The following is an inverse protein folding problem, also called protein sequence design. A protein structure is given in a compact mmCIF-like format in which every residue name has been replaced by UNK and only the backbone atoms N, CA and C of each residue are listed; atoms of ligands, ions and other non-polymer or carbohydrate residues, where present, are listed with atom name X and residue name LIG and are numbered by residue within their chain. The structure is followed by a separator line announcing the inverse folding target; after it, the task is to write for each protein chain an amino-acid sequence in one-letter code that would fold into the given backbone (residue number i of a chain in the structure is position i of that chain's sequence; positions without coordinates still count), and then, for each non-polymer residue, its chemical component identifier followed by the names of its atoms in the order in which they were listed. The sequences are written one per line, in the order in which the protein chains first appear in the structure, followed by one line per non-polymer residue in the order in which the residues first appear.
data_IF_288715724390
#
_entry.id   IF_288715724390
#
_cell.length_a   1.000
_cell.length_b   1.000
_cell.length_c   1.000
_cell.angle_alpha   90.00
_cell.angle_beta   90.00
_cell.angle_gamma   90.00
#
_symmetry.space_group_name_H-M   'P 1'
#
loop_
_entity.id
_entity.type
_entity.pdbx_description
1 polymer ?
#
# COMPACT_ATOMS: atom_id res chain seq x y z
N UNK A 1 5.20 -11.58 22.34
CA UNK A 1 4.81 -9.95 21.65
C UNK A 1 3.91 -9.74 21.46
N UNK A 2 3.17 -8.46 21.95
CA UNK A 2 1.80 -7.69 20.98
C UNK A 2 2.11 -8.12 19.86
N UNK A 3 0.90 -8.21 18.88
CA UNK A 3 0.47 -8.33 17.98
C UNK A 3 0.48 -6.58 17.01
N UNK A 4 0.86 -5.94 16.11
CA UNK A 4 0.78 -4.89 15.64
C UNK A 4 0.12 -5.12 14.69
N UNK A 5 -0.86 -3.85 14.15
CA UNK A 5 -1.50 -3.85 13.28
C UNK A 5 -1.22 -3.05 12.01
N UNK A 6 -1.48 -3.57 11.01
CA UNK A 6 -1.08 -3.16 10.06
C UNK A 6 -1.95 -2.46 9.30
N UNK A 7 -1.27 -1.51 8.28
CA UNK A 7 -2.33 -0.59 7.60
C UNK A 7 -1.69 -0.77 6.18
N UNK A 8 -2.05 -1.44 5.40
CA UNK A 8 -1.68 -2.16 3.95
C UNK A 8 -2.55 -1.15 2.89
N UNK A 9 -1.33 -0.87 2.36
CA UNK A 9 -1.49 0.31 1.12
C UNK A 9 -1.06 -0.10 0.09
N UNK A 10 -2.38 -0.12 -1.38
CA UNK A 10 -1.80 0.41 -2.62
C UNK A 10 -0.69 1.44 -2.84
N UNK A 11 -0.23 1.46 -3.58
CA UNK A 11 0.84 3.10 -4.27
C UNK A 11 0.32 3.60 -5.11
N UNK A 12 0.07 3.01 -6.43
CA UNK A 12 -0.70 3.87 -7.89
C UNK A 12 -1.86 3.63 -7.37
N UNK A 13 -2.63 4.94 -7.45
CA UNK A 13 -3.65 5.33 -7.04
C UNK A 13 -4.05 6.10 -5.83
N UNK A 14 -3.49 5.35 -4.57
CA UNK A 14 -3.69 5.39 -3.43
C UNK A 14 -2.33 6.74 -2.32
N UNK A 15 -1.08 6.28 -2.81
CA UNK A 15 -0.22 6.81 -2.36
C UNK A 15 0.60 8.16 -3.36
N UNK A 16 0.35 7.58 -4.47
CA UNK A 16 0.54 8.76 -5.73
C UNK A 16 -0.38 8.37 -6.61
N UNK A 17 -0.65 9.68 -7.13
CA UNK A 17 -0.92 9.62 -8.98
C UNK A 17 -0.77 8.56 -9.85
N UNK A 18 -2.08 7.63 -10.30
CA UNK A 18 -2.05 6.89 -11.21
C UNK A 18 -2.39 6.89 -12.65
N UNK A 19 -1.21 8.06 -13.14
CA UNK A 19 -1.52 7.63 -14.76
C UNK A 19 -1.08 6.59 -15.72
N UNK A 20 -0.61 5.69 -14.98
CA UNK A 20 -0.03 4.06 -15.78
C UNK A 20 1.08 3.91 -15.37
N UNK A 21 1.91 2.91 -14.96
CA UNK A 21 3.28 2.54 -15.17
C UNK A 21 4.11 3.96 -14.23
N UNK A 22 4.26 4.42 -12.93
CA UNK A 22 4.82 5.20 -12.74
C UNK A 22 6.28 4.72 -12.35
N UNK A 23 7.49 5.47 -12.94
CA UNK A 23 8.83 4.17 -12.56
C UNK A 23 9.85 5.98 -12.06
N UNK A 24 9.66 7.38 -12.90
CA UNK A 24 10.28 7.89 -12.63
C UNK A 24 9.64 9.02 -11.16
N UNK A 25 10.72 9.68 -10.73
CA UNK A 25 10.87 10.43 -9.67
C UNK A 25 10.28 11.59 -9.91
N UNK A 26 10.25 12.40 -11.09
CA UNK A 26 9.63 13.41 -11.78
C UNK A 26 8.33 13.12 -11.88
N UNK A 27 7.49 11.81 -12.20
CA UNK A 27 6.24 11.85 -12.65
C UNK A 27 5.42 11.36 -11.19
N UNK A 28 6.17 11.09 -10.39
CA UNK A 28 5.82 10.61 -8.49
C UNK A 28 5.00 11.88 -8.04
N UNK A 29 3.92 12.26 -8.24
CA UNK A 29 2.99 12.60 -7.33
C UNK A 29 2.54 12.18 -6.50
N UNK A 30 2.86 12.74 -4.97
CA UNK A 30 1.62 12.30 -4.03
C UNK A 30 0.42 13.00 -3.99
N UNK A 31 -0.31 11.60 -3.54
CA UNK A 31 -1.74 11.97 -3.22
C UNK A 31 -2.12 13.00 -2.25
N UNK A 32 -3.06 14.14 -2.36
CA UNK A 32 -3.34 15.13 -1.46
C UNK A 32 -3.89 14.39 0.22
N UNK A 33 -3.17 14.94 0.91
CA UNK A 33 -3.27 14.93 2.25
C UNK A 33 -2.76 13.31 2.83
N UNK A 34 -1.87 12.84 1.82
CA UNK A 34 -1.09 11.62 2.06
C UNK A 34 -0.46 11.56 3.73
N UNK A 35 0.80 12.80 3.64
CA UNK A 35 1.26 12.72 4.77
C UNK A 35 0.53 13.01 5.95
N UNK A 36 -0.53 13.42 6.13
CA UNK A 36 -1.52 13.74 7.09
C UNK A 36 -1.80 12.39 7.38
N UNK A 37 -2.64 11.66 6.49
CA UNK A 37 -3.27 10.61 6.83
C UNK A 37 -2.42 9.47 7.65
N UNK A 38 -1.23 8.95 7.31
CA UNK A 38 -0.32 8.43 7.40
C UNK A 38 0.41 8.66 8.79
N UNK A 39 0.59 9.85 8.91
CA UNK A 39 1.34 10.11 10.25
C UNK A 39 0.13 10.16 11.38
N UNK A 40 -1.68 10.26 10.88
CA UNK A 40 -2.48 10.18 11.84
C UNK A 40 -3.04 8.48 12.34
N UNK A 41 -2.74 7.53 10.84
CA UNK A 41 -2.61 5.92 11.28
C UNK A 41 -1.61 5.54 12.22
N UNK A 42 -0.47 6.37 11.84
CA UNK A 42 0.78 5.57 13.27
C UNK A 42 0.47 6.26 14.42
N UNK A 43 -0.31 7.36 14.58
CA UNK A 43 -0.85 7.66 15.40
C UNK A 43 -2.08 6.95 16.28
N UNK A 44 -2.50 6.59 15.76
CA UNK A 44 -3.78 5.15 15.82
C UNK A 44 -2.68 3.49 16.36
N UNK A 45 -1.69 3.41 16.29
CA UNK A 45 -0.97 2.31 16.88
C UNK A 45 -1.10 1.69 15.27
N UNK A 46 -1.08 2.14 14.24
CA UNK A 46 -0.75 1.35 12.90
C UNK A 46 0.56 1.31 12.27
N UNK A 47 1.08 0.71 11.62
CA UNK A 47 2.24 -0.02 11.25
C UNK A 47 2.37 0.00 9.35
N UNK A 48 2.62 0.71 8.95
CA UNK A 48 2.54 1.27 7.36
C UNK A 48 2.97 0.38 6.58
N UNK A 49 2.51 -0.53 5.84
CA UNK A 49 2.98 -1.35 4.62
C UNK A 49 2.52 -0.59 3.09
N UNK A 50 3.21 -1.05 2.19
CA UNK A 50 2.92 -0.92 0.91
C UNK A 50 3.08 -2.31 0.39
N UNK A 51 1.52 -2.67 -0.22
CA UNK A 51 1.66 -3.81 -0.94
C UNK A 51 1.15 -3.49 -2.59
N UNK A 52 2.21 -3.47 -3.59
CA UNK A 52 1.95 -3.22 -4.99
C UNK A 52 2.01 -4.01 -6.02
N UNK A 53 0.91 -3.76 -7.23
CA UNK A 53 1.73 -4.72 -8.20
C UNK A 53 2.19 -3.69 -9.57
N UNK A 54 3.66 -4.21 -9.47
CA UNK A 54 4.33 -3.46 -10.73
C UNK A 54 4.57 -4.31 -11.86
N UNK A 55 3.71 -4.24 -12.70
CA UNK A 55 3.82 -5.19 -14.02
C UNK A 55 4.41 -4.51 -14.79
N UNK A 56 4.90 -3.10 -14.87
CA UNK A 56 5.82 -2.70 -16.17
C UNK A 56 7.28 -3.23 -16.49
N UNK A 57 7.71 -3.70 -14.50
CA UNK A 57 8.71 -4.43 -14.43
C UNK A 57 8.63 -5.92 -15.61
N UNK A 58 8.10 -6.75 -15.42
CA UNK A 58 7.50 -7.70 -16.14
C UNK A 58 7.42 -7.51 -17.82
N UNK A 59 6.84 -6.45 -17.92
CA UNK A 59 6.47 -5.76 -19.63
C UNK A 59 7.58 -5.45 -20.37
N UNK A 60 8.91 -4.84 -19.21
CA UNK A 60 10.02 -4.27 -19.75
C UNK A 60 9.92 -2.77 -19.47
N UNK A 61 9.05 -2.01 -19.07
CA UNK A 61 8.82 -1.39 -19.88
C UNK A 61 9.96 0.08 -18.51
N UNK A 62 10.43 -0.95 -17.53
CA UNK A 62 11.01 -0.22 -16.42
C UNK A 62 11.67 -1.17 -15.52
N UNK A 63 12.76 -1.15 -14.87
CA UNK A 63 13.80 -2.50 -14.49
C UNK A 63 13.53 -1.98 -12.70
N UNK A 64 13.95 -2.95 -12.08
CA UNK A 64 13.86 -3.50 -10.63
C UNK A 64 14.31 -2.23 -9.65
N UNK A 65 15.72 -2.10 -10.74
CA UNK A 65 16.62 -0.51 -10.13
C UNK A 65 15.84 0.54 -10.03
N UNK A 66 14.77 0.45 -11.35
CA UNK A 66 14.38 1.64 -11.38
C UNK A 66 13.07 1.88 -10.46
N UNK A 67 12.32 0.93 -10.25
CA UNK A 67 11.82 0.48 -9.17
C UNK A 67 12.24 0.66 -7.65
N UNK A 68 13.52 0.27 -7.15
CA UNK A 68 13.91 0.61 -5.89
C UNK A 68 14.20 1.96 -6.20
N UNK A 69 14.87 2.54 -6.93
CA UNK A 69 15.20 4.11 -6.75
C UNK A 69 14.28 4.90 -6.33
N UNK A 70 13.08 4.31 -7.00
CA UNK A 70 11.76 5.82 -6.85
C UNK A 70 11.14 4.99 -5.42
N UNK A 71 11.30 3.54 -4.91
CA UNK A 71 10.76 2.85 -3.68
C UNK A 71 11.25 3.59 -2.97
N UNK A 72 12.87 3.59 -2.74
CA UNK A 72 13.72 5.27 -1.43
C UNK A 72 13.63 6.44 -2.07
N UNK A 73 13.42 6.92 -3.06
CA UNK A 73 13.03 8.44 -2.87
C UNK A 73 11.68 8.55 -1.99
N UNK A 74 10.44 7.56 -2.20
CA UNK A 74 9.02 7.90 -1.54
C UNK A 74 9.33 7.65 -0.18
N UNK A 75 10.08 6.37 0.46
CA UNK A 75 10.50 6.87 1.91
C UNK A 75 11.08 7.12 2.19
N UNK A 76 12.24 8.01 1.96
CA UNK A 76 13.19 9.14 2.31
C UNK A 76 11.87 10.07 2.67
N UNK A 77 11.15 10.51 1.40
CA UNK A 77 10.41 11.51 1.50
C UNK A 77 9.40 11.40 2.76
N UNK A 78 8.44 10.33 3.10
CA UNK A 78 8.04 9.82 4.30
C UNK A 78 8.82 10.11 5.26
N UNK A 79 10.10 9.64 5.28
CA UNK A 79 10.43 9.90 6.59
C UNK A 79 11.20 11.27 6.98
N UNK A 80 10.91 12.33 6.32
CA UNK A 80 11.56 13.54 6.22
C UNK A 80 10.33 14.29 7.10
N UNK A 81 8.86 13.58 6.28
CA UNK A 81 8.06 13.97 8.00
C UNK A 81 7.62 13.36 8.69
N UNK A 82 9.04 12.22 9.49
CA UNK A 82 8.95 11.35 10.89
C UNK A 82 7.82 10.34 10.15
N UNK A 83 7.47 9.85 9.01
CA UNK A 83 6.51 8.89 8.57
C UNK A 83 7.66 7.82 8.43
N UNK A 84 7.20 6.63 9.07
CA UNK A 84 7.36 5.29 8.45
C UNK A 84 6.92 4.42 7.97
N UNK A 85 7.70 4.25 6.62
CA UNK A 85 7.12 2.59 6.28
C UNK A 85 7.59 1.88 6.22
N UNK A 86 7.25 0.44 7.33
CA UNK A 86 7.62 -0.60 7.45
C UNK A 86 8.67 -1.40 6.22
N UNK A 87 7.45 -1.73 5.23
CA UNK A 87 8.11 -2.33 4.51
C UNK A 87 7.43 -2.16 3.11
N UNK A 88 7.95 -2.44 2.32
CA UNK A 88 6.85 -2.07 0.68
C UNK A 88 7.49 -3.70 -0.15
N UNK A 89 6.09 -4.39 -0.65
CA UNK A 89 6.11 -5.71 -1.32
C UNK A 89 5.56 -5.27 -2.77
N UNK A 90 6.62 -5.57 -3.34
CA UNK A 90 5.67 -5.75 -4.99
C UNK A 90 5.83 -6.55 -5.97
N UNK A 91 5.22 -7.01 -6.33
CA UNK A 91 4.68 -7.52 -7.63
C UNK A 91 4.93 -7.54 -9.04
N UNK A 92 6.20 -7.63 -9.64
CA UNK A 92 6.90 -7.55 -10.80
C UNK A 92 6.01 -8.07 -11.99
N UNK A 93 5.33 -9.07 -11.57
CA UNK A 93 4.43 -10.10 -12.77
C UNK A 93 3.63 -9.22 -13.74
N UNK A 94 3.71 -9.95 -15.03
CA UNK A 94 2.52 -9.28 -15.57
C UNK A 94 1.21 -10.20 -15.37
N UNK A 95 -0.26 -9.80 -16.03
CA UNK A 95 -1.32 -10.66 -15.49
C UNK A 95 -1.38 -12.21 -15.82
N UNK A 96 -0.31 -12.25 -16.92
CA UNK A 96 -0.12 -13.35 -17.92
C UNK A 96 0.72 -14.37 -17.05
N UNK A 97 1.52 -14.14 -15.80
CA UNK A 97 2.55 -14.91 -15.69
C UNK A 97 1.40 -15.51 -14.24
N UNK A 98 1.72 -16.85 -13.85
CA UNK A 98 1.02 -17.62 -13.01
C UNK A 98 1.99 -17.59 -11.56
N UNK A 99 2.07 -16.27 -10.91
CA UNK A 99 2.67 -15.99 -9.84
C UNK A 99 1.62 -16.14 -9.01
N UNK A 100 2.28 -16.37 -7.31
CA UNK A 100 1.43 -16.14 -6.41
C UNK A 100 1.15 -14.97 -5.40
N UNK A 101 2.37 -13.41 -5.84
CA UNK A 101 2.11 -12.30 -5.48
C UNK A 101 1.10 -11.33 -5.76
N UNK A 102 0.55 -11.69 -7.21
CA UNK A 102 -0.02 -10.19 -7.75
C UNK A 102 -1.49 -10.37 -7.29
N UNK A 103 -1.77 -8.87 -6.68
CA UNK A 103 -3.21 -8.54 -6.57
C UNK A 103 -3.83 -9.19 -7.52
N UNK A 104 -5.37 -9.75 -7.69
CA UNK A 104 -5.83 -10.46 -6.10
C UNK A 104 -5.28 -11.54 -5.04
N UNK A 105 -4.15 -12.11 -5.64
CA UNK A 105 -3.60 -13.34 -4.82
C UNK A 105 -3.14 -12.20 -3.60
N UNK A 106 -3.32 -13.15 -2.30
CA UNK A 106 -2.75 -12.56 -1.02
C UNK A 106 -1.34 -12.47 -0.70
N UNK A 107 -0.52 -12.87 -2.11
CA UNK A 107 0.96 -13.39 -1.40
C UNK A 107 1.80 -12.55 -0.41
N UNK A 108 1.29 -11.00 -1.06
CA UNK A 108 2.38 -9.87 -0.97
C UNK A 108 2.02 -9.79 0.79
N UNK A 109 0.78 -9.70 1.25
CA UNK A 109 0.27 -9.60 2.29
C UNK A 109 0.66 -10.95 3.63
N UNK A 110 0.90 -12.54 2.39
CA UNK A 110 1.25 -13.40 3.58
C UNK A 110 2.48 -12.95 3.85
N UNK A 111 3.33 -12.28 2.79
CA UNK A 111 5.13 -12.36 3.08
C UNK A 111 5.55 -11.12 4.38
N UNK A 112 4.24 -10.50 4.77
CA UNK A 112 4.39 -9.30 5.65
C UNK A 112 4.17 -10.42 6.86
N UNK A 113 2.95 -11.06 6.91
CA UNK A 113 2.55 -12.17 8.25
C UNK A 113 3.65 -12.88 8.20
N UNK A 114 4.29 -13.83 7.57
CA UNK A 114 5.80 -14.71 7.87
C UNK A 114 6.52 -13.83 8.54
N UNK A 115 6.97 -12.62 7.98
CA UNK A 115 8.01 -11.55 8.42
C UNK A 115 7.45 -10.57 9.87
N UNK A 116 6.23 -10.78 10.10
CA UNK A 116 5.93 -9.13 11.33
C UNK A 116 4.87 -10.38 11.95
N UNK A 117 4.50 -9.93 13.32
CA UNK A 117 4.05 -10.29 14.16
C UNK A 117 1.98 -9.77 13.94
N UNK A 118 1.70 -9.62 12.85
CA UNK A 118 0.78 -8.72 12.42
C UNK A 118 -0.82 -9.38 12.74
N UNK A 119 -1.54 -8.74 13.78
CA UNK A 119 -2.96 -9.28 14.20
C UNK A 119 -4.29 -8.61 12.83
N UNK A 120 -4.62 -9.59 11.91
CA UNK A 120 -5.44 -9.56 10.70
C UNK A 120 -6.34 -8.61 11.06
N UNK A 121 -7.19 -8.92 12.03
CA UNK A 121 -8.66 -8.53 12.77
C UNK A 121 -8.41 -7.11 12.94
N UNK A 122 -7.28 -6.78 13.88
CA UNK A 122 -6.63 -4.85 13.85
C UNK A 122 -6.28 -4.34 12.65
N UNK A 123 -6.29 -5.04 11.52
CA UNK A 123 -5.55 -4.80 10.39
C UNK A 123 -6.50 -3.97 9.30
N UNK A 124 -6.04 -3.11 8.13
CA UNK A 124 -7.15 -2.81 7.61
C UNK A 124 -5.86 -2.53 5.54
N UNK A 125 -6.72 -2.71 4.80
CA UNK A 125 -6.76 -2.10 3.44
C UNK A 125 -7.05 -1.37 3.03
N UNK A 126 -6.22 -0.07 2.11
CA UNK A 126 -6.61 0.53 1.17
C UNK A 126 -6.26 0.92 0.00
N UNK A 127 -7.05 0.33 -0.84
CA UNK A 127 -6.79 0.55 -2.38
C UNK A 127 -7.55 1.29 -3.27
N UNK A 128 -7.40 1.24 -4.57
CA UNK A 128 -8.23 2.08 -5.38
C UNK A 128 -8.79 1.37 -6.08
N UNK A 129 -8.36 -0.44 -6.21
CA UNK A 129 -8.88 -1.37 -6.96
C UNK A 129 -9.85 -2.63 -6.60
N UNK A 130 -10.63 -2.91 -6.98
CA UNK A 130 -11.65 -3.86 -6.56
C UNK A 130 -10.43 -5.22 -5.88
N UNK A 131 -9.26 -5.20 -6.90
CA UNK A 131 -8.13 -6.38 -6.24
C UNK A 131 -7.21 -6.79 -5.45
N UNK A 132 -6.88 -5.11 -4.58
CA UNK A 132 -6.94 -4.80 -3.41
C UNK A 132 -7.30 -5.42 -2.60
N UNK A 133 -8.77 -4.99 -2.38
CA UNK A 133 -9.95 -5.64 -1.12
C UNK A 133 -10.02 -6.70 -1.05
N UNK A 134 -9.88 -7.59 -2.46
CA UNK A 134 -9.81 -9.27 -2.55
C UNK A 134 -8.54 -9.64 -2.26
N UNK A 135 -7.35 -9.00 -2.29
CA UNK A 135 -6.23 -9.44 -1.75
C UNK A 135 -6.52 -9.70 -0.25
N UNK A 136 -6.73 -8.33 0.27
CA UNK A 136 -6.90 -8.43 1.53
C UNK A 136 -8.11 -9.15 2.57
N UNK A 137 -9.16 -9.40 1.70
CA UNK A 137 -10.01 -10.38 2.29
C UNK A 137 -9.41 -12.28 1.90
N UNK A 138 -8.67 -12.19 0.98
CA UNK A 138 -8.59 -13.82 1.02
C UNK A 138 -6.99 -13.93 1.93
N UNK A 139 -6.55 -12.73 2.45
CA UNK A 139 -5.10 -12.97 3.69
C UNK A 139 -6.24 -13.40 4.99
N UNK A 140 -7.35 -12.42 5.07
CA UNK A 140 -7.72 -12.51 6.06
C UNK A 140 -8.35 -11.01 6.68
N UNK A 141 -7.58 -10.16 5.98
CA UNK A 141 -8.13 -8.77 6.77
C UNK A 141 -9.49 -8.35 6.18
N UNK A 142 -9.62 -8.04 7.47
CA UNK A 142 -11.38 -8.10 7.86
C UNK A 142 -11.94 -6.49 7.04
N UNK A 143 -11.30 -5.36 7.17
CA UNK A 143 -11.24 -4.18 6.99
C UNK A 143 -11.06 -3.97 5.72
N UNK A 144 -11.31 -2.79 4.77
CA UNK A 144 -11.44 -2.52 3.05
C UNK A 144 -11.76 -1.47 3.17
N UNK A 145 -10.98 -0.35 2.38
CA UNK A 145 -11.58 0.63 1.77
C UNK A 145 -10.88 1.04 0.44
N UNK A 146 -11.69 1.63 -0.37
CA UNK A 146 -11.96 1.89 -1.54
C UNK A 146 -12.03 3.55 -2.07
N UNK A 147 -10.47 3.91 -2.44
CA UNK A 147 -10.37 5.27 -2.99
C UNK A 147 -11.08 5.38 -4.62
N UNK A 148 -11.77 6.12 -4.70
CA UNK A 148 -12.57 6.86 -5.78
C UNK A 148 -13.94 6.19 -6.05
N UNK A 149 -14.27 5.81 -4.96
CA UNK A 149 -15.89 5.37 -4.83
C UNK A 149 -16.52 6.16 -3.29
N UNK A 150 -16.54 5.92 -2.02
CA UNK A 150 -17.19 6.49 -1.17
C UNK A 150 -16.00 7.29 -0.53
N UNK A 151 -14.88 7.07 -0.67
CA UNK A 151 -13.57 7.96 0.04
C UNK A 151 -12.97 8.37 -0.79
N UNK A 152 -12.53 9.38 -1.48
CA UNK A 152 -11.50 10.37 -2.27
C UNK A 152 -10.00 10.46 -2.01
N UNK A 153 -9.69 10.22 -0.63
CA UNK A 153 -8.39 10.32 -0.49
C UNK A 153 -8.25 9.01 0.61
N UNK A 154 -7.23 8.80 1.63
CA UNK A 154 -6.37 8.35 2.47
C UNK A 154 -7.04 9.04 3.60
N UNK A 155 -7.06 10.20 3.50
CA UNK A 155 -7.02 11.37 4.35
C UNK A 155 -8.71 10.80 5.08
N UNK A 156 -9.99 11.38 4.00
CA UNK A 156 -10.70 10.70 4.39
C UNK A 156 -11.09 9.51 5.19
N UNK A 157 -10.10 8.38 4.85
CA UNK A 157 -10.69 7.34 5.48
C UNK A 157 -10.47 7.31 7.28
N UNK A 158 -9.13 8.11 6.76
CA UNK A 158 -8.83 8.33 8.45
C UNK A 158 -9.56 9.11 8.86
N UNK A 159 -10.29 10.03 8.80
CA UNK A 159 -11.25 10.92 9.46
C UNK A 159 -12.65 10.02 9.79
N UNK A 160 -13.19 9.09 8.62
CA UNK A 160 -14.11 8.20 8.98
C UNK A 160 -13.77 7.23 10.34
N UNK A 161 -12.55 6.33 10.34
CA UNK A 161 -11.87 5.80 11.35
C UNK A 161 -12.54 6.65 12.60
N UNK A 162 -11.71 7.71 12.48
CA UNK A 162 -11.89 8.66 13.79
C UNK A 162 -13.13 8.39 14.51
N UNK A 163 -14.18 9.26 13.22
CA UNK A 163 -15.24 8.85 13.79
C UNK A 163 -16.33 8.06 14.17
N UNK A 164 -16.13 6.86 14.03
CA UNK A 164 -16.35 5.70 14.90
C UNK A 164 -16.06 5.42 16.39
N UNK A 165 -15.21 6.17 16.83
CA UNK A 165 -14.45 5.82 17.84
C UNK A 165 -15.55 6.77 18.82
#
# INVERSE_FOLDING_TARGET
MEKIKALFLDRDGVINKDPGYVYRIEDFEFMPGIFEALAGFMMLGYEIFVVTNQSGIGRGYYSEDDFAKLSKYMIDEFKSYGIEIKKIYHCPHTPSDDCNCRKPKPGMILQALDEFNISLKDSLMIGDKPSDLESARRAGVEKGYLIGDEFKSVLEVLEHIKGQK
#
